data_IF_308849251106
#
_entry.id   IF_308849251106
#
_cell.length_a   1.000
_cell.length_b   1.000
_cell.length_c   1.000
_cell.angle_alpha   90.00
_cell.angle_beta   90.00
_cell.angle_gamma   90.00
#
_symmetry.space_group_name_H-M   'P 1'
#
loop_
_entity.id
_entity.type
_entity.pdbx_description
1 polymer ?
#
# COMPACT_ATOMS: atom_id res chain seq x y z
N UNK A 1 -14.29 10.57 -5.24
CA UNK A 1 -13.69 11.90 -4.54
C UNK A 1 -12.79 11.69 -3.04
N UNK A 2 -14.51 12.13 -2.61
CA UNK A 2 -14.81 11.52 -1.38
C UNK A 2 -14.03 10.32 -0.42
N UNK A 3 -14.32 9.74 -0.92
CA UNK A 3 -13.48 7.90 -0.62
C UNK A 3 -12.12 8.38 -0.26
N UNK A 4 -11.24 8.90 -1.40
CA UNK A 4 -10.11 9.17 -1.12
C UNK A 4 -9.59 10.26 -0.49
N UNK A 5 -10.35 11.12 -0.43
CA UNK A 5 -10.17 12.16 0.74
C UNK A 5 -10.17 11.32 1.94
N UNK A 6 -11.60 11.25 2.70
CA UNK A 6 -11.13 10.44 3.81
C UNK A 6 -10.12 9.38 4.06
N UNK A 7 -9.92 8.55 3.22
CA UNK A 7 -8.59 7.52 3.01
C UNK A 7 -7.31 8.40 3.71
N UNK A 8 -7.06 9.53 3.66
CA UNK A 8 -5.79 10.27 3.67
C UNK A 8 -5.93 10.48 5.09
N UNK A 9 -6.51 10.12 6.07
CA UNK A 9 -6.64 9.90 6.88
C UNK A 9 -6.22 8.72 7.79
N UNK A 10 -5.70 7.95 7.29
CA UNK A 10 -4.79 6.83 7.27
C UNK A 10 -3.58 7.37 7.44
N UNK A 11 -3.03 8.39 7.13
CA UNK A 11 -1.44 8.89 7.55
C UNK A 11 -1.45 9.68 8.86
N UNK A 12 -0.82 9.67 9.60
CA UNK A 12 -0.49 10.14 11.10
C UNK A 12 -0.46 11.69 10.60
N UNK A 13 -1.11 12.17 11.68
CA UNK A 13 -0.96 14.06 11.27
C UNK A 13 0.95 14.29 11.38
N UNK A 14 0.89 15.29 10.74
CA UNK A 14 1.91 16.07 10.36
C UNK A 14 2.93 14.90 9.60
N UNK A 15 2.22 14.05 9.16
CA UNK A 15 3.18 13.18 7.90
C UNK A 15 3.61 13.67 6.72
N UNK A 16 4.20 13.30 5.97
CA UNK A 16 4.90 14.10 4.74
C UNK A 16 4.14 13.09 3.95
N UNK A 17 3.34 12.88 2.59
CA UNK A 17 2.63 11.99 2.22
C UNK A 17 3.44 12.10 0.62
N UNK A 18 3.61 10.96 0.39
CA UNK A 18 3.94 10.60 -1.09
C UNK A 18 2.68 10.60 -1.84
N UNK A 19 2.69 11.38 -2.90
CA UNK A 19 1.81 11.42 -3.58
C UNK A 19 1.29 10.30 -4.92
N UNK A 20 2.09 9.80 -5.27
CA UNK A 20 2.16 8.70 -6.44
C UNK A 20 1.48 7.54 -5.43
N UNK A 21 2.40 7.26 -4.17
CA UNK A 21 1.95 6.32 -2.95
C UNK A 21 0.42 6.24 -3.12
N UNK A 22 0.11 7.73 -2.97
CA UNK A 22 -1.08 7.51 -2.03
C UNK A 22 -2.45 7.53 -3.28
N UNK A 23 -2.33 7.97 -4.74
CA UNK A 23 -2.96 7.48 -5.78
C UNK A 23 -3.09 5.87 -5.94
N UNK A 24 -1.32 5.25 -5.79
CA UNK A 24 -1.58 3.69 -5.98
C UNK A 24 -2.24 3.21 -5.23
N UNK A 25 -2.59 3.75 -3.38
CA UNK A 25 -3.37 3.07 -2.37
C UNK A 25 -4.64 3.33 -3.15
N UNK A 26 -5.05 4.53 -3.61
CA UNK A 26 -6.66 4.91 -3.60
C UNK A 26 -7.15 3.92 -5.12
N UNK A 27 -6.29 3.89 -6.47
CA UNK A 27 -6.40 2.64 -7.18
C UNK A 27 -6.75 1.14 -6.41
N UNK A 28 -5.65 0.88 -5.32
CA UNK A 28 -6.07 -0.46 -4.92
C UNK A 28 -6.94 -0.71 -4.19
N UNK A 29 -7.39 0.29 -3.57
CA UNK A 29 -9.05 0.72 -3.02
C UNK A 29 -10.04 0.36 -3.82
N UNK A 30 -10.04 0.68 -4.92
CA UNK A 30 -11.12 0.82 -5.92
C UNK A 30 -11.34 2.70 -5.83
N UNK A 31 -11.33 3.54 -5.19
CA UNK A 31 -11.79 4.33 -5.08
C UNK A 31 -11.90 5.11 -6.35
N UNK A 32 -11.24 5.21 -7.63
CA UNK A 32 -10.90 5.87 -8.49
C UNK A 32 -12.13 5.39 -9.82
N UNK A 33 -12.95 4.29 -9.42
CA UNK A 33 -13.85 3.51 -10.33
C UNK A 33 -13.30 2.47 -10.82
N UNK A 34 -13.87 1.87 -11.64
CA UNK A 34 -13.70 0.46 -12.57
C UNK A 34 -13.39 0.82 -14.17
N UNK A 35 -12.54 0.63 -14.53
CA UNK A 35 -11.73 0.72 -15.16
C UNK A 35 -10.14 -0.26 -15.91
N UNK A 36 -10.07 -1.08 -17.54
CA UNK A 36 -8.89 -1.63 -17.58
C UNK A 36 -8.00 -1.05 -17.55
N UNK A 37 -7.87 0.13 -17.90
CA UNK A 37 -6.89 1.06 -18.19
C UNK A 37 -5.99 1.70 -17.18
N UNK A 38 -4.61 1.37 -16.68
CA UNK A 38 -4.02 1.84 -16.04
C UNK A 38 -3.58 2.90 -15.88
N UNK A 39 -3.45 3.80 -16.81
CA UNK A 39 -3.13 5.26 -17.32
C UNK A 39 -4.53 6.00 -17.06
N UNK A 40 -5.77 5.36 -17.51
CA UNK A 40 -6.84 6.25 -16.88
C UNK A 40 -6.90 6.31 -15.38
N UNK A 41 -6.68 4.87 -14.70
CA UNK A 41 -6.71 5.28 -13.35
C UNK A 41 -5.89 6.39 -12.62
N UNK A 42 -4.32 6.84 -13.45
CA UNK A 42 -3.41 7.42 -12.86
C UNK A 42 -4.04 8.71 -13.36
N UNK A 43 -3.98 8.99 -14.38
CA UNK A 43 -5.32 9.91 -14.61
C UNK A 43 -6.14 10.97 -13.84
N UNK A 44 -7.10 10.10 -13.09
CA UNK A 44 -7.90 10.55 -12.88
C UNK A 44 -7.94 10.32 -11.21
N UNK A 45 -6.95 10.01 -10.62
CA UNK A 45 -5.99 9.90 -9.55
C UNK A 45 -4.82 11.17 -9.46
N UNK A 46 -3.96 11.53 -10.54
CA UNK A 46 -4.01 12.98 -10.31
C UNK A 46 -5.34 14.38 -10.42
N UNK A 47 -6.17 14.23 -11.48
CA UNK A 47 -7.05 14.79 -11.17
C UNK A 47 -7.89 14.58 -9.47
N UNK A 48 -7.93 13.97 -8.97
CA UNK A 48 -8.64 13.80 -8.23
C UNK A 48 -7.92 14.28 -6.86
N UNK A 49 -6.64 14.19 -7.27
CA UNK A 49 -5.32 14.94 -6.21
C UNK A 49 -5.37 16.40 -6.55
N UNK A 50 -5.28 17.05 -7.58
CA UNK A 50 -5.24 18.32 -7.91
C UNK A 50 -6.43 19.35 -7.09
N UNK A 51 -7.71 18.54 -7.93
CA UNK A 51 -8.84 18.98 -6.64
C UNK A 51 -8.98 19.40 -5.46
N UNK A 52 -8.39 18.33 -4.46
CA UNK A 52 -8.33 17.86 -3.40
C UNK A 52 -7.11 19.26 -2.79
N UNK A 53 -5.97 19.52 -3.55
CA UNK A 53 -5.28 20.62 -3.44
C UNK A 53 -5.60 22.05 -3.85
N UNK A 54 -6.12 21.90 -4.41
CA UNK A 54 -6.98 23.30 -4.93
C UNK A 54 -7.99 24.02 -3.91
N UNK A 55 -8.45 22.72 -3.18
CA UNK A 55 -9.15 23.30 -2.01
C UNK A 55 -8.25 23.22 -0.85
N UNK A 56 -7.41 23.17 -1.13
CA UNK A 56 -6.01 23.26 0.44
C UNK A 56 -6.50 22.36 1.41
N UNK A 57 -7.02 20.85 0.59
CA UNK A 57 -7.24 19.56 1.55
C UNK A 57 -5.56 18.87 1.37
N UNK A 58 -4.64 18.92 0.78
CA UNK A 58 -3.02 18.88 1.17
C UNK A 58 -2.58 20.26 0.47
N UNK A 59 -1.62 20.52 1.47
CA UNK A 59 -0.58 22.07 1.39
C UNK A 59 0.68 21.09 1.25
N UNK A 60 1.60 22.30 1.64
CA UNK A 60 2.93 21.97 1.89
C UNK A 60 4.06 20.90 0.71
N UNK A 61 3.38 21.57 -0.39
CA UNK A 61 4.20 20.66 -1.50
C UNK A 61 5.39 20.48 -2.13
N UNK A 62 6.00 20.09 -1.18
CA UNK A 62 7.99 19.45 -1.77
C UNK A 62 7.97 18.95 -3.12
N UNK A 63 8.87 19.24 -4.21
CA UNK A 63 9.36 18.48 -5.15
C UNK A 63 10.58 17.93 -5.03
N UNK A 64 10.55 17.02 -5.04
CA UNK A 64 12.17 16.23 -5.17
C UNK A 64 12.58 15.61 -6.35
N UNK A 65 12.80 15.88 -7.16
CA UNK A 65 13.44 15.31 -8.50
C UNK A 65 11.51 15.37 -9.00
N UNK A 66 11.76 13.63 -9.09
CA UNK A 66 10.12 13.33 -10.05
C UNK A 66 9.34 13.42 -8.90
N UNK A 67 9.38 13.18 -7.55
CA UNK A 67 8.96 13.07 -6.61
C UNK A 67 8.41 14.06 -6.07
N UNK A 68 6.87 13.59 -5.48
CA UNK A 68 6.10 14.86 -5.08
C UNK A 68 5.58 14.66 -3.64
N UNK A 69 5.67 15.52 -2.48
CA UNK A 69 4.82 14.78 -1.11
C UNK A 69 4.26 16.54 -1.22
N UNK A 70 2.89 16.28 0.11
CA UNK A 70 2.16 16.76 0.67
C UNK A 70 1.84 16.35 1.89
N UNK A 71 1.23 17.29 2.70
CA UNK A 71 0.84 17.45 4.11
C UNK A 71 -0.98 17.62 3.78
N UNK A 72 -0.98 17.11 5.32
CA UNK A 72 -2.84 17.33 5.31
C UNK A 72 -2.98 18.17 6.57
N UNK A 73 -3.34 19.25 6.29
CA UNK A 73 -2.86 19.51 8.14
C UNK A 73 -4.15 19.00 9.42
N UNK A 74 -3.89 19.09 10.59
CA UNK A 74 -4.73 18.31 11.25
C UNK A 74 -5.87 18.17 11.48
N UNK A 75 -6.74 19.62 11.21
CA UNK A 75 -8.60 19.71 10.92
C UNK A 75 -8.62 19.18 9.97
N UNK A 76 -8.02 19.48 8.57
CA UNK A 76 -8.28 18.73 7.93
C UNK A 76 -8.33 17.05 8.27
N UNK A 77 -7.14 16.12 8.28
CA UNK A 77 -6.70 14.96 8.90
C UNK A 77 -8.42 14.72 10.26
N UNK A 78 -8.75 15.22 10.77
CA UNK A 78 -9.57 15.18 11.82
C UNK A 78 -11.53 15.23 10.96
N UNK A 79 -11.49 16.21 10.11
CA UNK A 79 -12.47 16.08 9.29
C UNK A 79 -12.43 15.22 8.40
N UNK A 80 -11.60 14.24 7.93
CA UNK A 80 -11.48 13.24 6.73
C UNK A 80 -11.39 12.21 7.84
N UNK A 81 -10.88 12.26 9.09
CA UNK A 81 -11.38 10.72 10.08
C UNK A 81 -12.88 11.13 10.31
N UNK A 82 -13.54 11.95 10.90
CA UNK A 82 -15.05 12.21 10.68
C UNK A 82 -16.04 11.83 10.08
N UNK A 83 -15.55 11.96 8.94
CA UNK A 83 -16.24 11.42 7.38
C UNK A 83 -16.34 10.06 6.99
N UNK A 84 -15.53 9.58 7.76
CA UNK A 84 -14.77 8.06 8.13
C UNK A 84 -15.83 7.46 8.97
N UNK A 85 -15.83 7.93 10.36
CA UNK A 85 -16.80 7.36 11.60
C UNK A 85 -18.00 7.38 11.57
N UNK A 86 -18.52 8.49 10.48
CA UNK A 86 -20.07 8.90 10.45
C UNK A 86 -21.03 7.92 9.52
N UNK A 87 -20.00 6.97 8.55
CA UNK A 87 -20.45 5.93 7.67
C UNK A 87 -20.83 4.51 8.51
N UNK A 88 -20.39 4.44 9.65
CA UNK A 88 -20.56 3.40 10.45
C UNK A 88 -21.56 3.02 11.86
N UNK A 89 -22.28 3.62 12.38
CA UNK A 89 -23.11 4.24 13.09
C UNK A 89 -24.21 3.12 12.96
N UNK A 90 -24.04 1.79 12.84
CA UNK A 90 -25.07 0.88 12.34
C UNK A 90 -24.66 -0.28 13.11
N UNK A 91 -23.91 -1.05 13.42
CA UNK A 91 -23.48 -1.93 13.53
C UNK A 91 -22.18 -2.65 14.97
N UNK A 92 -22.99 -2.26 16.01
CA UNK A 92 -21.79 -2.94 16.76
C UNK A 92 -22.48 -4.32 17.41
N UNK A 93 -21.32 -5.15 16.91
CA UNK A 93 -20.80 -6.31 17.33
C UNK A 93 -19.45 -6.47 18.13
N UNK A 94 -19.27 -6.98 19.76
CA UNK A 94 -17.70 -6.77 19.78
C UNK A 94 -17.51 -8.02 18.95
N UNK A 95 -16.26 -7.75 18.89
CA UNK A 95 -14.93 -8.82 18.16
C UNK A 95 -14.22 -9.04 19.02
N UNK A 96 -14.29 -10.28 19.71
CA UNK A 96 -13.24 -10.84 21.09
C UNK A 96 -11.45 -10.57 20.93
N UNK A 97 -11.05 -10.39 21.86
CA UNK A 97 -9.79 -9.87 22.25
C UNK A 97 -9.24 -10.79 22.09
N UNK A 98 -8.17 -11.06 20.46
CA UNK A 98 -6.96 -11.27 20.34
C UNK A 98 -6.14 -10.97 19.58
N UNK A 99 -6.51 -10.32 19.20
CA UNK A 99 -5.42 -8.97 18.20
C UNK A 99 -5.68 -7.31 18.33
N UNK A 100 -4.45 -6.83 18.53
CA UNK A 100 -4.22 -5.30 18.67
C UNK A 100 -5.58 -4.63 18.56
N UNK A 101 -6.06 -4.31 19.03
CA UNK A 101 -7.35 -3.37 18.20
C UNK A 101 -7.32 -2.52 17.31
N UNK A 102 -6.18 -1.95 17.52
CA UNK A 102 -5.57 -1.02 16.43
C UNK A 102 -5.24 -1.27 14.79
N UNK A 103 -4.63 -2.98 14.93
CA UNK A 103 -4.73 -3.51 13.60
C UNK A 103 -6.18 -3.77 13.23
N UNK A 104 -7.17 -4.01 14.16
CA UNK A 104 -8.97 -4.35 13.28
C UNK A 104 -8.79 -3.69 13.10
N UNK A 105 -9.18 -2.47 13.76
CA UNK A 105 -9.68 -1.06 13.05
C UNK A 105 -9.02 -0.71 11.61
N UNK A 106 -7.62 -0.84 11.31
CA UNK A 106 -7.24 -0.55 9.91
C UNK A 106 -7.69 -1.48 9.35
N UNK A 107 -7.58 -2.82 9.51
CA UNK A 107 -8.37 -3.52 8.34
C UNK A 107 -9.66 -3.20 7.91
N UNK A 108 -10.57 -3.16 8.90
CA UNK A 108 -11.92 -3.13 9.43
C UNK A 108 -12.42 -1.59 8.52
N UNK A 109 -11.68 -0.82 9.22
CA UNK A 109 -11.69 0.91 9.01
C UNK A 109 -11.69 1.15 7.41
N UNK A 110 -10.14 1.13 7.32
CA UNK A 110 -9.00 1.26 5.72
C UNK A 110 -8.60 -0.02 4.89
N UNK A 111 -9.58 -1.54 4.95
CA UNK A 111 -8.89 -2.06 4.52
C UNK A 111 -7.15 -1.91 4.39
N UNK A 112 -6.62 -1.58 4.97
CA UNK A 112 -5.35 -1.51 4.87
C UNK A 112 -4.59 -2.08 5.99
N UNK A 113 -3.09 -2.76 5.62
CA UNK A 113 -2.51 -2.49 7.03
C UNK A 113 -0.80 -2.06 6.80
N UNK A 114 -1.18 -1.35 7.55
CA UNK A 114 0.72 -0.66 8.27
C UNK A 114 1.20 -1.05 9.21
N UNK A 115 2.47 -1.95 8.98
CA UNK A 115 3.03 -2.58 9.93
C UNK A 115 4.41 -1.24 10.09
N UNK A 116 4.98 -1.46 11.49
CA UNK A 116 6.08 -1.12 11.96
C UNK A 116 7.22 -1.73 12.67
N UNK A 117 6.15 -3.25 13.26
CA UNK A 117 7.34 -3.77 14.31
C UNK A 117 7.04 -5.06 13.26
N UNK A 118 6.48 -5.94 13.97
CA UNK A 118 6.72 -7.48 13.47
C UNK A 118 5.09 -7.93 12.40
N UNK A 119 5.41 -8.87 11.60
CA UNK A 119 4.07 -9.62 11.13
C UNK A 119 4.27 -10.85 11.23
N UNK A 120 2.91 -11.29 12.03
CA UNK A 120 2.53 -12.47 12.57
C UNK A 120 2.03 -13.36 11.88
N UNK A 121 2.02 -14.39 11.31
CA UNK A 121 0.83 -15.48 10.53
C UNK A 121 -0.05 -15.66 10.91
N UNK A 122 -0.73 -15.22 12.39
CA UNK A 122 -1.93 -15.70 12.81
C UNK A 122 -2.97 -14.24 12.10
N UNK A 123 -1.95 -13.25 12.28
CA UNK A 123 -2.88 -11.96 11.84
C UNK A 123 -3.81 -11.94 10.63
N UNK A 124 -3.17 -12.94 9.40
CA UNK A 124 -3.57 -13.21 7.85
C UNK A 124 -4.93 -13.84 8.28
N UNK A 125 -5.67 -14.63 9.20
CA UNK A 125 -6.28 -14.95 9.65
C UNK A 125 -8.05 -14.22 9.51
N UNK A 126 -7.49 -12.86 10.29
CA UNK A 126 -8.30 -11.71 10.03
C UNK A 126 -8.25 -11.14 9.12
N UNK A 127 -7.59 -10.69 8.46
CA UNK A 127 -6.74 -9.74 7.78
C UNK A 127 -7.67 -9.82 6.35
N UNK A 128 -8.16 -10.94 6.07
CA UNK A 128 -8.59 -11.35 4.68
C UNK A 128 -9.47 -10.45 3.91
N UNK A 129 -9.75 -9.50 4.15
CA UNK A 129 -10.40 -8.12 3.91
C UNK A 129 -9.44 -6.87 3.11
N UNK A 130 -8.49 -7.39 3.87
CA UNK A 130 -6.98 -6.16 3.50
C UNK A 130 -6.58 -6.60 1.64
N UNK A 131 -6.64 -4.98 0.96
CA UNK A 131 -5.60 -4.69 0.09
C UNK A 131 -4.55 -4.01 0.02
N UNK A 132 -4.19 -3.43 0.85
CA UNK A 132 -3.12 -2.89 0.89
C UNK A 132 -2.50 -3.37 2.06
N UNK A 133 -1.59 -3.81 2.25
CA UNK A 133 -0.27 -3.99 3.05
C UNK A 133 0.64 -3.57 2.87
N UNK A 134 1.25 -2.64 3.91
CA UNK A 134 2.54 -1.82 3.96
C UNK A 134 3.32 -2.74 5.36
N UNK A 135 4.29 -3.02 4.96
CA UNK A 135 5.81 -3.52 5.65
C UNK A 135 6.50 -2.35 5.67
N UNK A 136 6.71 -1.15 6.03
CA UNK A 136 7.76 0.01 6.17
C UNK A 136 9.13 -0.64 6.81
N UNK A 137 10.02 -0.44 6.66
CA UNK A 137 11.37 -0.68 7.90
C UNK A 137 10.81 -1.34 8.77
N UNK A 138 10.57 -3.13 8.50
CA UNK A 138 10.74 -3.64 9.58
C UNK A 138 11.37 -4.72 10.35
N UNK A 139 12.75 -4.71 9.64
CA UNK A 139 13.40 -5.82 9.85
C UNK A 139 13.57 -7.54 9.07
N UNK A 140 11.88 -6.79 8.35
CA UNK A 140 11.57 -8.13 8.01
C UNK A 140 12.53 -8.65 6.53
N UNK A 141 12.74 -9.94 6.93
CA UNK A 141 14.02 -10.79 6.74
C UNK A 141 13.15 -12.13 5.84
N UNK A 142 11.89 -12.33 5.93
CA UNK A 142 11.65 -13.32 4.91
C UNK A 142 10.28 -12.94 4.63
N UNK A 143 9.13 -13.32 3.61
CA UNK A 143 7.56 -13.15 3.36
C UNK A 143 7.32 -13.93 4.11
N UNK A 144 6.64 -13.63 4.81
CA UNK A 144 5.75 -14.54 5.56
C UNK A 144 4.82 -15.77 4.76
N UNK A 145 4.23 -17.17 4.98
CA UNK A 145 3.80 -17.92 3.92
C UNK A 145 2.39 -17.76 4.24
N UNK A 146 2.03 -16.94 5.35
CA UNK A 146 0.33 -16.99 5.09
C UNK A 146 0.12 -15.74 4.33
N UNK A 147 0.89 -14.75 3.60
CA UNK A 147 0.53 -13.51 3.23
C UNK A 147 -0.82 -14.08 1.97
N UNK A 148 -0.24 -15.41 1.57
CA UNK A 148 -0.94 -16.36 0.63
C UNK A 148 -2.75 -16.19 0.96
N UNK A 149 -2.82 -16.06 1.90
CA UNK A 149 -4.11 -16.04 2.32
C UNK A 149 -5.38 -14.29 2.16
N UNK A 150 -4.19 -13.62 1.95
CA UNK A 150 -4.98 -12.10 1.84
C UNK A 150 -5.22 -11.91 0.46
N UNK A 151 -6.11 -13.13 -0.34
CA UNK A 151 -6.36 -12.92 -1.94
C UNK A 151 -7.01 -11.42 -2.15
N UNK A 152 -7.22 -10.50 -1.48
CA UNK A 152 -7.94 -9.57 -1.92
C UNK A 152 -6.95 -8.31 -2.20
N UNK A 153 -5.29 -8.34 -1.70
CA UNK A 153 -4.27 -8.06 -1.63
C UNK A 153 -4.02 -7.00 -3.15
N UNK A 154 -3.79 -5.80 -3.44
CA UNK A 154 -3.84 -5.16 -4.73
C UNK A 154 -2.29 -4.17 -4.73
N UNK A 155 -2.17 -3.80 -3.29
CA UNK A 155 -0.78 -2.98 -3.43
C UNK A 155 0.36 -3.97 -2.03
N UNK A 156 1.18 -3.97 -2.01
CA UNK A 156 2.44 -4.32 -1.34
C UNK A 156 3.35 -3.52 -0.93
N UNK A 157 4.03 -3.26 0.06
CA UNK A 157 5.01 -1.96 0.21
C UNK A 157 6.04 -2.70 1.01
N UNK A 158 7.21 -3.36 0.46
CA UNK A 158 7.97 -3.42 1.65
C UNK A 158 9.49 -2.89 1.30
N UNK A 159 9.01 -1.66 1.26
CA UNK A 159 10.57 -0.74 1.46
C UNK A 159 11.11 -0.38 2.67
N UNK A 160 12.52 -0.60 2.29
CA UNK A 160 13.23 -0.36 3.49
C UNK A 160 13.70 -1.50 4.55
N UNK A 161 13.23 -3.24 3.81
CA UNK A 161 13.58 -3.90 4.72
C UNK A 161 14.80 -5.03 3.82
N UNK A 162 15.88 -4.04 4.35
CA UNK A 162 16.94 -4.82 4.24
C UNK A 162 17.53 -5.92 3.72
N UNK A 163 17.26 -6.59 4.86
CA UNK A 163 17.18 -8.27 5.13
C UNK A 163 16.31 -9.03 5.00
N UNK A 164 15.09 -8.42 3.48
CA UNK A 164 14.73 -9.15 3.01
C UNK A 164 15.60 -9.90 2.42
N UNK A 165 15.42 -11.59 2.14
CA UNK A 165 16.58 -12.20 1.13
C UNK A 165 15.83 -13.50 0.82
N UNK A 166 14.63 -13.64 1.21
CA UNK A 166 13.75 -14.96 0.80
C UNK A 166 13.21 -14.50 -1.13
N UNK A 167 13.57 -15.60 -1.36
CA UNK A 167 12.91 -15.90 -3.01
C UNK A 167 11.46 -15.05 -2.62
N UNK A 168 11.02 -14.04 -3.12
CA UNK A 168 9.72 -12.74 -3.44
C UNK A 168 8.62 -14.31 -4.09
N UNK A 169 8.97 -14.84 -5.22
CA UNK A 169 8.17 -15.66 -6.15
C UNK A 169 7.00 -16.57 -5.93
N UNK A 170 7.42 -17.32 -4.51
CA UNK A 170 6.40 -18.88 -4.48
C UNK A 170 4.83 -17.70 -3.67
N UNK A 171 5.19 -17.09 -3.30
CA UNK A 171 4.08 -16.33 -2.52
C UNK A 171 3.61 -15.65 -2.71
N UNK A 172 4.26 -14.60 -3.57
CA UNK A 172 3.04 -13.07 -4.30
C UNK A 172 2.54 -13.69 -5.58
N UNK A 173 3.51 -14.80 -6.31
CA UNK A 173 2.76 -15.23 -7.42
C UNK A 173 1.18 -15.89 -7.19
N UNK A 174 0.90 -16.22 -5.89
CA UNK A 174 -0.43 -16.67 -5.76
C UNK A 174 -1.70 -15.10 -5.10
N UNK A 175 -1.01 -14.03 -5.43
CA UNK A 175 -1.84 -13.08 -5.36
C UNK A 175 -2.38 -12.46 -6.60
N UNK A 176 -3.10 -13.20 -7.31
CA UNK A 176 -3.33 -12.77 -8.32
C UNK A 176 -4.45 -11.66 -8.62
N UNK A 177 -4.64 -10.91 -7.19
CA UNK A 177 -5.27 -9.45 -7.81
C UNK A 177 -4.20 -8.36 -7.11
N UNK A 178 -2.98 -8.86 -7.16
CA UNK A 178 -1.83 -7.53 -6.69
C UNK A 178 -1.85 -6.75 -8.38
N UNK A 179 -1.41 -5.28 -8.14
CA UNK A 179 -1.60 -4.16 -8.65
C UNK A 179 -0.06 -3.64 -8.77
N UNK A 180 0.16 -3.73 -7.36
CA UNK A 180 1.70 -2.65 -7.30
C UNK A 180 2.16 -3.51 -6.01
N UNK A 181 3.39 -3.68 -6.41
CA UNK A 181 4.53 -4.20 -5.29
C UNK A 181 5.70 -3.22 -5.66
N UNK A 182 6.24 -2.99 -4.10
CA UNK A 182 7.40 -2.08 -3.88
C UNK A 182 8.70 -2.88 -3.18
N UNK A 183 9.72 -2.94 -3.85
CA UNK A 183 10.70 -2.97 -2.59
C UNK A 183 11.95 -2.48 -2.78
N UNK A 184 12.10 -1.32 -2.88
CA UNK A 184 12.69 -0.34 -2.74
C UNK A 184 13.71 -0.27 -1.18
N UNK A 185 14.80 -0.72 -1.39
CA UNK A 185 15.66 -0.86 -0.61
C UNK A 185 15.78 -1.50 -0.02
N UNK A 186 15.34 -2.90 -0.94
CA UNK A 186 15.75 -4.22 -0.22
C UNK A 186 16.59 -4.97 -0.79
N UNK A 187 16.98 -5.32 -0.09
CA UNK A 187 18.41 -6.89 -0.47
C UNK A 187 17.74 -7.95 -1.17
N UNK A 188 17.06 -8.02 -2.21
CA UNK A 188 16.63 -9.03 -2.92
C UNK A 188 17.49 -10.35 -3.56
N UNK A 189 17.83 -11.22 -3.25
CA UNK A 189 18.37 -12.10 -3.91
C UNK A 189 18.57 -12.35 -5.86
N UNK A 190 19.02 -12.20 -6.54
CA UNK A 190 19.13 -12.34 -7.66
C UNK A 190 18.98 -14.00 -8.31
N UNK A 191 18.03 -14.21 -9.30
CA UNK A 191 18.42 -15.41 -9.90
C UNK A 191 19.48 -15.66 -11.19
N UNK A 192 20.76 -16.12 -11.48
CA UNK A 192 21.41 -15.98 -12.48
C UNK A 192 20.52 -16.96 -13.06
N UNK A 193 20.46 -16.20 -14.68
CA UNK A 193 19.35 -16.53 -15.67
C UNK A 193 20.69 -17.72 -16.31
N UNK A 194 20.36 -18.25 -17.61
CA UNK A 194 21.25 -19.46 -18.48
C UNK A 194 22.61 -18.84 -18.95
N UNK A 195 22.46 -17.70 -19.22
CA UNK A 195 23.15 -16.30 -20.65
C UNK A 195 24.17 -15.45 -19.43
N UNK A 196 24.21 -16.17 -17.81
CA UNK A 196 25.14 -15.34 -16.79
C UNK A 196 24.68 -13.76 -17.00
N UNK A 197 23.58 -13.50 -16.63
CA UNK A 197 22.41 -12.14 -16.92
C UNK A 197 22.02 -11.97 -15.70
N UNK A 198 22.24 -11.04 -14.49
CA UNK A 198 21.98 -11.50 -12.94
C UNK A 198 20.30 -10.97 -13.49
N UNK A 199 19.40 -11.65 -13.35
CA UNK A 199 17.90 -11.14 -13.78
C UNK A 199 17.52 -11.32 -11.73
N UNK A 200 16.59 -10.28 -11.14
CA UNK A 200 15.49 -10.39 -9.90
C UNK A 200 14.98 -11.16 -10.34
N UNK A 201 14.82 -12.24 -9.16
CA UNK A 201 13.15 -12.88 -9.46
C UNK A 201 12.26 -12.51 -9.57
N UNK A 202 12.00 -11.28 -9.68
CA UNK A 202 10.80 -10.40 -9.72
C UNK A 202 10.51 -9.98 -11.23
N UNK A 203 11.55 -10.41 -11.83
CA UNK A 203 11.60 -10.10 -13.99
C UNK A 203 10.61 -11.24 -14.43
N UNK A 204 10.63 -12.26 -13.62
CA UNK A 204 10.13 -13.64 -13.90
C UNK A 204 8.32 -13.83 -13.51
N UNK A 205 7.93 -12.38 -12.87
CA UNK A 205 6.57 -12.74 -12.12
C UNK A 205 5.99 -11.19 -13.17
N UNK A 206 6.29 -11.57 -14.71
CA UNK A 206 4.86 -11.19 -15.70
C UNK A 206 3.69 -12.26 -15.14
N UNK A 207 2.54 -11.22 -14.83
CA UNK A 207 1.62 -11.78 -14.22
C UNK A 207 0.15 -11.39 -15.36
N UNK A 208 0.17 -11.79 -16.39
CA UNK A 208 -0.44 -11.09 -17.22
C UNK A 208 -1.97 -11.56 -16.74
N UNK A 209 -3.23 -10.68 -16.52
CA UNK A 209 -2.99 -9.58 -17.83
C UNK A 209 -2.63 -8.38 -16.36
N UNK A 210 -1.67 -8.29 -15.74
CA UNK A 210 -1.65 -7.31 -14.68
C UNK A 210 -0.55 -6.68 -14.77
N UNK A 211 -0.11 -5.82 -15.00
CA UNK A 211 0.90 -4.75 -15.10
C UNK A 211 1.12 -4.17 -13.42
N UNK A 212 1.99 -5.22 -13.06
CA UNK A 212 2.37 -5.33 -11.58
C UNK A 212 3.63 -4.20 -11.80
N UNK A 213 3.69 -2.78 -11.56
CA UNK A 213 4.79 -2.51 -11.43
C UNK A 213 5.68 -2.75 -10.13
N UNK A 214 6.85 -3.05 -10.64
CA UNK A 214 8.30 -3.11 -9.41
C UNK A 214 8.83 -2.21 -9.80
N UNK A 215 9.03 -1.51 -8.33
CA UNK A 215 9.91 0.10 -8.13
C UNK A 215 10.69 -0.63 -7.50
N UNK A 216 12.19 -1.04 -8.26
CA UNK A 216 13.66 -1.09 -7.66
C UNK A 216 14.32 0.27 -7.99
N UNK A 217 14.01 1.38 -7.09
CA UNK A 217 14.96 2.50 -6.88
C UNK A 217 16.32 2.33 -6.21
N UNK A 218 17.18 1.63 -6.81
CA UNK A 218 18.11 1.86 -6.42
C UNK A 218 18.79 3.40 -6.35
N UNK A 219 18.64 4.09 -5.09
CA UNK A 219 19.05 5.18 -4.94
C UNK A 219 20.86 5.18 -4.72
N UNK A 220 21.50 5.63 -6.15
CA UNK A 220 22.58 5.62 -6.02
C UNK A 220 22.61 7.07 -6.14
N UNK A 221 23.94 7.74 -5.34
CA UNK A 221 24.75 9.18 -4.72
C UNK A 221 22.92 9.75 -4.05
#
# INVERSE_FOLDING_TARGET
MKRCFSYSAFFPKDSMIDVDNLMRMWMALGYLGSTRSRSNLELRGKEYFNNLRMRCFFQDIEKDGNRVRCKMHDIVHDFAQFLRKTRRRGQDGEVEARTNASLVSQVEVYRSLFFVNELSCELFDFARRTRILRVYDCGLQEIPRGLKKLIHLRYIDFTYNYGLTTDVSPTICQLYNLQTLTFKKCRLKNVENKNGKRECCILLLIIPPLYIEVEFRDDYN
#
